data_IF_446869320777
#
_entry.id   IF_446869320777
#
_cell.length_a   1.000
_cell.length_b   1.000
_cell.length_c   1.000
_cell.angle_alpha   90.00
_cell.angle_beta   90.00
_cell.angle_gamma   90.00
#
_symmetry.space_group_name_H-M   'P 1'
#
loop_
_entity.id
_entity.type
_entity.pdbx_description
1 polymer ?
#
# COMPACT_ATOMS: atom_id res chain seq x y z
N UNK A 1 -36.68 0.00 -7.69
CA UNK A 1 -35.39 0.64 -8.40
C UNK A 1 -34.81 1.06 -6.97
N UNK A 2 -33.90 0.60 -6.48
CA UNK A 2 -33.05 1.01 -5.06
C UNK A 2 -31.63 1.83 -5.87
N UNK A 3 -32.00 2.54 -5.53
CA UNK A 3 -31.12 3.62 -6.11
C UNK A 3 -29.61 3.64 -5.52
N UNK A 4 -28.57 3.29 -5.89
CA UNK A 4 -27.13 3.35 -5.47
C UNK A 4 -26.89 4.42 -5.45
N UNK A 5 -27.20 5.42 -4.61
CA UNK A 5 -26.33 6.56 -3.97
C UNK A 5 -24.72 6.04 -4.13
N UNK A 6 -23.32 6.88 -4.52
CA UNK A 6 -22.62 6.28 -3.77
C UNK A 6 -22.17 6.43 -2.06
N UNK A 7 -22.35 5.37 -1.55
CA UNK A 7 -21.55 5.40 -0.03
C UNK A 7 -21.00 6.33 -0.04
N UNK A 8 -20.76 6.98 1.70
CA UNK A 8 -20.02 8.03 1.75
C UNK A 8 -18.59 8.10 1.67
N UNK A 9 -17.84 6.77 1.34
CA UNK A 9 -16.81 6.55 1.24
C UNK A 9 -16.34 6.98 0.10
N UNK A 10 -17.12 6.77 -1.56
CA UNK A 10 -16.80 6.56 -2.58
C UNK A 10 -16.86 8.28 -2.76
N UNK A 11 -17.59 8.81 -2.41
CA UNK A 11 -18.03 10.80 -1.99
C UNK A 11 -16.70 11.06 -1.63
N UNK A 12 -16.09 10.64 -0.86
CA UNK A 12 -14.73 11.16 0.02
C UNK A 12 -13.86 11.27 -0.91
N UNK A 13 -13.65 9.93 -1.76
CA UNK A 13 -12.48 9.41 -2.90
C UNK A 13 -12.58 10.59 -3.50
N UNK A 14 -13.90 11.07 -3.75
CA UNK A 14 -14.36 11.75 -5.35
C UNK A 14 -13.71 13.06 -5.10
N UNK A 15 -13.83 13.18 -3.80
CA UNK A 15 -13.55 14.52 -3.13
C UNK A 15 -11.62 14.66 -2.80
N UNK A 16 -11.35 13.56 -2.27
CA UNK A 16 -10.46 13.60 -2.77
C UNK A 16 -9.09 13.56 -3.70
N UNK A 17 -9.30 13.35 -4.98
CA UNK A 17 -9.15 13.02 -6.43
C UNK A 17 -8.72 14.23 -6.82
N UNK A 18 -9.39 15.75 -6.70
CA UNK A 18 -8.52 16.92 -6.87
C UNK A 18 -7.83 17.59 -6.30
N UNK A 19 -7.90 17.17 -4.77
CA UNK A 19 -6.57 17.45 -3.44
C UNK A 19 -5.38 17.18 -3.67
N UNK A 20 -5.09 15.58 -4.45
CA UNK A 20 -4.07 15.09 -4.61
C UNK A 20 -3.60 15.65 -5.90
N UNK A 21 -2.66 16.27 -5.66
CA UNK A 21 -1.90 17.55 -7.11
C UNK A 21 -1.07 16.41 -7.78
N UNK A 22 -1.67 15.86 -9.14
CA UNK A 22 -0.75 15.20 -10.22
C UNK A 22 0.49 14.33 -9.61
N UNK A 23 -0.21 12.89 -9.17
CA UNK A 23 0.21 11.72 -9.13
C UNK A 23 1.25 11.72 -8.14
N UNK A 24 0.99 12.62 -7.07
CA UNK A 24 2.40 12.60 -6.58
C UNK A 24 2.34 12.24 -4.85
N UNK A 25 0.64 12.49 -4.64
CA UNK A 25 0.37 11.55 -3.40
C UNK A 25 -1.42 10.77 -3.94
N UNK A 26 -1.09 9.49 -3.06
CA UNK A 26 -2.35 8.92 -3.22
C UNK A 26 -3.25 8.09 -2.07
N UNK A 27 -4.03 7.84 -2.30
CA UNK A 27 -5.20 7.10 -0.92
C UNK A 27 -4.49 5.76 -0.80
N UNK A 28 -3.54 5.35 -0.09
CA UNK A 28 -3.16 3.87 0.42
C UNK A 28 -4.19 3.33 1.42
N UNK A 29 -5.01 3.82 2.18
CA UNK A 29 -6.25 3.18 2.40
C UNK A 29 -7.42 4.55 3.07
N UNK A 30 -8.56 4.31 2.92
CA UNK A 30 -9.95 5.08 2.75
C UNK A 30 -10.80 4.45 3.96
N UNK A 31 -10.76 4.68 5.34
CA UNK A 31 -11.58 3.83 6.25
C UNK A 31 -12.73 5.01 6.42
N UNK A 32 -14.27 4.52 6.12
CA UNK A 32 -15.30 5.71 6.80
C UNK A 32 -16.22 4.60 8.33
N UNK A 33 -15.77 5.33 9.12
CA UNK A 33 -17.07 4.31 10.02
C UNK A 33 -18.02 5.04 10.02
N UNK A 34 -18.99 5.07 10.04
CA UNK A 34 -20.19 6.13 9.96
C UNK A 34 -21.19 5.23 10.97
N UNK A 35 -21.76 6.10 11.64
CA UNK A 35 -22.85 5.63 13.23
C UNK A 35 -23.57 7.09 13.35
N UNK A 36 -24.88 6.71 13.80
CA UNK A 36 -25.94 7.25 14.51
C UNK A 36 -25.43 8.55 15.09
N UNK A 37 -24.05 8.21 15.92
CA UNK A 37 -24.15 9.65 16.68
C UNK A 37 -22.83 10.46 16.25
N UNK A 38 -21.72 9.80 15.67
CA UNK A 38 -20.65 10.08 14.71
C UNK A 38 -20.27 9.43 13.81
N UNK A 39 -19.82 10.08 12.37
CA UNK A 39 -18.85 9.39 11.83
C UNK A 39 -17.26 9.56 11.83
N UNK A 40 -16.40 8.54 11.83
CA UNK A 40 -14.90 8.85 12.04
C UNK A 40 -14.86 8.47 10.41
N UNK A 41 -13.58 9.26 9.54
CA UNK A 41 -12.95 8.94 8.78
C UNK A 41 -11.47 9.44 8.62
N UNK A 42 -10.77 7.87 8.56
CA UNK A 42 -9.60 8.25 8.51
C UNK A 42 -8.84 7.96 6.97
N UNK A 43 -7.71 8.99 6.58
CA UNK A 43 -7.17 8.93 4.92
C UNK A 43 -5.48 8.63 5.11
N UNK A 44 -5.39 7.16 4.97
CA UNK A 44 -4.05 7.41 4.64
C UNK A 44 -3.63 7.70 3.62
N UNK A 45 -2.43 8.44 3.21
CA UNK A 45 -1.56 9.30 1.89
C UNK A 45 -0.80 9.23 2.02
N UNK A 46 -0.24 8.30 0.67
CA UNK A 46 1.13 7.90 0.24
C UNK A 46 1.83 8.55 -0.82
N UNK A 47 2.83 8.80 -0.94
CA UNK A 47 3.68 9.31 -1.94
C UNK A 47 5.09 8.86 -2.23
N UNK A 48 5.84 8.69 -3.37
CA UNK A 48 6.85 7.90 -4.00
C UNK A 48 8.06 8.26 -3.39
N UNK A 49 7.60 9.86 -2.46
CA UNK A 49 8.91 10.22 -1.87
C UNK A 49 8.44 10.42 -0.62
N UNK A 50 7.15 10.42 -0.31
CA UNK A 50 6.66 10.50 0.93
C UNK A 50 6.22 11.88 1.32
N UNK A 51 5.33 11.57 2.17
CA UNK A 51 4.30 13.08 2.25
C UNK A 51 4.77 13.81 4.32
N UNK A 52 4.98 14.87 3.70
CA UNK A 52 4.83 15.79 5.03
C UNK A 52 3.92 15.95 5.91
N UNK A 53 4.32 16.58 6.91
CA UNK A 53 3.19 16.50 8.32
C UNK A 53 2.45 18.24 7.55
N UNK A 54 2.87 18.87 6.61
CA UNK A 54 1.90 19.94 6.03
C UNK A 54 1.23 19.73 5.31
N UNK A 55 1.55 18.76 4.53
CA UNK A 55 0.43 18.16 3.50
C UNK A 55 -0.55 17.61 3.84
N UNK A 56 -0.16 16.56 4.94
CA UNK A 56 -1.32 15.76 5.46
C UNK A 56 -2.45 16.84 6.07
N UNK A 57 -1.86 17.92 6.53
CA UNK A 57 -2.63 19.22 7.50
C UNK A 57 -2.97 19.71 6.00
N UNK A 58 -2.74 20.31 4.97
CA UNK A 58 -2.95 20.98 3.81
C UNK A 58 -4.19 20.16 3.57
N UNK A 59 -4.47 18.93 2.99
CA UNK A 59 -4.93 17.98 2.31
C UNK A 59 -6.42 17.78 3.17
N UNK A 60 -5.98 17.83 4.35
CA UNK A 60 -7.13 17.51 5.60
C UNK A 60 -8.20 18.63 5.73
N UNK A 61 -7.78 20.20 5.77
CA UNK A 61 -8.30 21.30 5.83
C UNK A 61 -8.84 21.47 5.01
N UNK A 62 -8.41 21.16 3.50
CA UNK A 62 -9.62 21.66 2.21
C UNK A 62 -10.31 20.50 2.41
N UNK A 63 -10.57 19.13 2.43
CA UNK A 63 -11.13 18.17 2.44
C UNK A 63 -12.25 18.44 3.30
N UNK A 64 -11.94 19.12 4.94
CA UNK A 64 -12.88 19.22 5.99
C UNK A 64 -13.98 20.36 4.88
N UNK A 65 -13.31 21.60 4.27
CA UNK A 65 -14.23 22.47 4.18
C UNK A 65 -14.97 21.82 2.51
N UNK A 66 -14.48 20.88 1.45
CA UNK A 66 -15.44 20.07 0.61
C UNK A 66 -16.34 19.56 1.63
N UNK A 67 -16.64 19.04 2.16
CA UNK A 67 -17.25 17.99 3.41
C UNK A 67 -18.64 18.71 3.54
N UNK A 68 -18.01 19.98 4.19
CA UNK A 68 -19.20 21.65 4.71
C UNK A 68 -19.78 22.11 3.74
N UNK A 69 -19.15 22.02 2.58
CA UNK A 69 -19.60 23.34 1.84
C UNK A 69 -20.66 22.32 0.79
N UNK A 70 -20.62 20.84 0.47
CA UNK A 70 -21.42 19.76 0.04
C UNK A 70 -22.42 19.31 1.11
N UNK A 71 -22.15 19.81 2.14
CA UNK A 71 -23.21 19.13 3.58
C UNK A 71 -23.08 17.45 2.93
N UNK A 72 -21.83 17.06 3.10
CA UNK A 72 -21.90 15.71 2.83
C UNK A 72 -22.03 14.01 3.83
N UNK A 73 -21.64 15.00 5.11
CA UNK A 73 -22.12 14.35 6.39
C UNK A 73 -22.82 15.34 7.28
N UNK A 74 -24.24 14.55 7.56
CA UNK A 74 -25.43 15.41 8.69
C UNK A 74 -25.26 15.30 9.83
N UNK A 75 -24.07 14.61 10.49
CA UNK A 75 -23.96 14.68 11.85
C UNK A 75 -22.47 14.99 11.88
N UNK A 76 -22.32 15.01 13.12
CA UNK A 76 -20.84 15.63 14.07
C UNK A 76 -19.94 14.20 13.43
N UNK A 77 -18.56 14.68 12.75
CA UNK A 77 -17.19 14.33 11.88
C UNK A 77 -16.20 14.23 12.34
N UNK A 78 -14.95 13.16 12.19
CA UNK A 78 -13.80 13.46 12.62
C UNK A 78 -13.01 13.17 11.75
N UNK A 79 -12.48 14.01 10.57
CA UNK A 79 -11.41 13.34 9.81
C UNK A 79 -9.44 13.16 10.52
N UNK A 80 -9.12 12.10 10.36
CA UNK A 80 -8.02 11.86 10.14
C UNK A 80 -7.11 11.97 9.32
N UNK A 81 -6.20 12.52 8.30
CA UNK A 81 -5.25 12.40 7.78
C UNK A 81 -3.93 12.70 7.70
N UNK A 82 -3.69 11.14 7.57
CA UNK A 82 -1.93 10.76 8.04
C UNK A 82 -0.85 10.12 6.85
N UNK A 83 0.29 9.86 7.18
CA UNK A 83 0.79 8.70 5.97
C UNK A 83 0.67 7.51 6.76
N UNK A 84 0.77 6.55 5.77
CA UNK A 84 1.13 5.31 6.33
C UNK A 84 1.76 4.78 7.21
N UNK A 85 2.05 4.41 8.34
CA UNK A 85 2.78 4.23 9.08
C UNK A 85 4.38 2.64 8.51
N UNK A 86 5.21 2.62 8.90
CA UNK A 86 6.30 1.55 8.11
C UNK A 86 6.01 0.05 8.72
N UNK A 87 5.02 -0.01 9.30
CA UNK A 87 4.12 -1.71 9.32
C UNK A 87 2.95 -1.36 8.62
N UNK A 88 2.65 -0.72 7.84
CA UNK A 88 1.78 -0.59 7.35
C UNK A 88 1.77 -1.68 5.44
N UNK A 89 0.51 -2.51 5.31
CA UNK A 89 0.74 -3.27 4.62
C UNK A 89 1.10 -2.30 2.76
N UNK A 90 1.88 -2.75 1.92
CA UNK A 90 2.02 -2.23 0.76
C UNK A 90 0.93 -3.25 0.00
N UNK A 91 0.33 -2.43 -1.20
CA UNK A 91 -0.63 -3.40 -1.84
C UNK A 91 -0.77 -3.14 -3.26
N UNK A 92 -0.32 -1.62 -3.13
CA UNK A 92 0.20 -0.86 -4.74
C UNK A 92 1.42 -1.19 -5.08
N UNK A 93 1.66 -1.68 -6.53
CA UNK A 93 2.67 -1.62 -7.30
C UNK A 93 3.59 -0.91 -7.49
N UNK A 94 3.17 0.90 -6.52
CA UNK A 94 3.57 1.93 -6.67
C UNK A 94 4.46 1.98 -5.70
N UNK A 95 4.28 1.55 -4.34
CA UNK A 95 4.84 1.89 -3.14
C UNK A 95 6.08 1.02 -3.54
N UNK A 96 6.54 -0.43 -3.61
CA UNK A 96 7.66 -1.04 -3.97
C UNK A 96 8.93 0.02 -3.94
N UNK A 97 9.13 0.42 -5.22
CA UNK A 97 10.09 1.00 -5.37
C UNK A 97 11.05 1.90 -4.44
N UNK A 98 10.34 2.26 -3.47
CA UNK A 98 10.87 3.02 -2.38
C UNK A 98 11.73 1.83 -0.91
N UNK A 99 11.39 0.85 -0.95
CA UNK A 99 11.41 0.13 -0.30
C UNK A 99 12.64 -1.17 -0.99
N UNK A 100 13.47 -0.70 -1.98
CA UNK A 100 14.28 -1.35 -2.54
C UNK A 100 15.48 -1.29 -1.67
N UNK A 101 16.28 -2.72 -1.00
CA UNK A 101 17.07 -2.80 -0.40
C UNK A 101 16.13 -2.89 0.95
N UNK A 102 15.48 -2.83 1.46
CA UNK A 102 14.73 -3.75 2.53
C UNK A 102 14.06 -4.66 2.61
N UNK A 103 14.23 -5.18 3.81
CA UNK A 103 13.85 -6.56 4.12
C UNK A 103 12.10 -6.09 3.95
N UNK A 104 11.19 -7.18 3.16
CA UNK A 104 9.90 -7.01 3.06
C UNK A 104 9.42 -8.41 3.64
N UNK A 105 8.31 -8.80 4.11
CA UNK A 105 7.29 -10.25 4.78
C UNK A 105 6.24 -9.86 3.42
N UNK A 106 6.34 -11.13 2.25
CA UNK A 106 5.30 -10.79 1.47
C UNK A 106 4.39 -11.94 1.64
N UNK A 107 2.72 -11.67 1.80
CA UNK A 107 1.74 -12.91 2.05
C UNK A 107 1.39 -12.59 0.26
N UNK A 108 1.41 -14.27 -0.17
CA UNK A 108 0.73 -14.31 -1.08
C UNK A 108 -0.71 -14.81 -1.66
N UNK A 109 -0.99 -14.93 -2.24
CA UNK A 109 -2.69 -15.69 -2.34
C UNK A 109 -3.10 -16.67 -2.24
N UNK A 110 -2.16 -18.13 -2.40
CA UNK A 110 -2.31 -19.07 -2.25
C UNK A 110 -1.87 -19.11 -0.19
N UNK A 111 -1.89 -18.46 0.15
CA UNK A 111 -1.60 -18.69 1.95
C UNK A 111 -0.05 -18.46 2.08
N UNK A 112 0.60 -19.04 1.62
CA UNK A 112 2.53 -18.71 1.97
C UNK A 112 2.61 -17.77 2.14
N UNK A 113 3.80 -17.43 3.14
CA UNK A 113 4.43 -16.09 3.25
C UNK A 113 6.07 -16.28 2.40
N UNK A 114 6.44 -15.35 2.40
CA UNK A 114 8.01 -15.24 1.33
C UNK A 114 8.41 -14.20 2.42
N UNK A 115 9.72 -14.06 3.11
CA UNK A 115 10.76 -13.02 3.98
C UNK A 115 11.65 -13.05 3.21
N UNK A 116 12.28 -11.69 2.41
CA UNK A 116 13.44 -11.38 1.85
C UNK A 116 13.75 -10.00 1.37
N UNK A 117 15.17 -9.73 1.03
CA UNK A 117 15.54 -8.22 0.67
C UNK A 117 14.76 -8.08 -0.36
N UNK A 118 13.78 -6.81 -1.13
CA UNK A 118 13.55 -6.58 -2.23
C UNK A 118 14.91 -5.95 -2.95
N UNK A 119 15.39 -6.68 -4.14
CA UNK A 119 16.36 -5.53 -4.85
C UNK A 119 16.18 -5.00 -6.04
N UNK A 120 15.06 -5.25 -6.85
CA UNK A 120 14.42 -4.82 -7.21
C UNK A 120 12.88 -4.99 -7.85
N UNK A 121 12.29 -3.56 -8.33
CA UNK A 121 10.99 -3.84 -8.51
C UNK A 121 11.15 -3.63 -10.38
N UNK A 122 10.11 -4.43 -10.70
CA UNK A 122 10.21 -4.79 -12.20
C UNK A 122 8.21 -4.62 -12.88
N UNK A 123 8.38 -4.48 -13.68
CA UNK A 123 6.77 -4.10 -14.25
C UNK A 123 5.62 -4.83 -14.14
N UNK A 124 6.07 -6.46 -13.81
CA UNK A 124 5.76 -7.71 -13.68
C UNK A 124 5.46 -8.12 -12.18
N UNK A 125 6.57 -7.44 -11.63
CA UNK A 125 6.42 -8.12 -10.40
C UNK A 125 7.95 -7.74 -9.34
N UNK A 126 8.61 -8.28 -8.45
CA UNK A 126 9.37 -7.71 -7.03
C UNK A 126 10.68 -9.13 -7.63
N UNK A 127 11.85 -8.53 -7.61
CA UNK A 127 12.97 -9.29 -7.28
C UNK A 127 13.93 -9.73 -5.66
N UNK A 128 13.08 -10.69 -5.05
CA UNK A 128 12.99 -10.99 -3.61
C UNK A 128 14.86 -11.78 -3.71
N UNK A 129 15.36 -11.49 -2.97
CA UNK A 129 16.97 -12.04 -2.19
C UNK A 129 16.35 -12.53 -1.02
N UNK A 130 15.71 -13.97 -0.96
CA UNK A 130 15.16 -14.59 0.24
C UNK A 130 16.47 -14.54 1.09
N UNK A 131 16.14 -14.16 2.82
CA UNK A 131 16.73 -14.37 3.82
C UNK A 131 16.10 -15.46 4.63
N UNK A 132 16.87 -16.34 4.57
CA UNK A 132 16.50 -18.09 5.19
C UNK A 132 16.50 -18.36 6.67
N UNK A 133 15.58 -17.53 7.55
CA UNK A 133 14.75 -17.64 8.51
C UNK A 133 13.95 -18.69 8.47
N UNK A 134 14.56 -19.63 9.24
CA UNK A 134 14.09 -20.70 9.49
C UNK A 134 12.43 -20.41 10.71
N UNK A 135 11.48 -20.75 9.48
CA UNK A 135 9.97 -21.00 10.52
C UNK A 135 8.86 -21.51 8.92
N UNK A 136 8.80 -22.74 9.28
CA UNK A 136 7.38 -23.09 9.52
C UNK A 136 6.86 -23.48 8.07
N UNK A 137 7.19 -25.00 7.41
CA UNK A 137 6.57 -25.53 6.29
C UNK A 137 5.40 -25.29 5.48
N UNK A 138 5.11 -25.98 4.56
CA UNK A 138 5.33 -26.95 3.53
C UNK A 138 5.65 -27.11 2.45
N UNK A 139 5.90 -28.39 1.92
CA UNK A 139 6.63 -28.41 0.59
C UNK A 139 5.77 -28.40 -1.00
N UNK A 140 6.45 -28.11 -2.23
CA UNK A 140 6.25 -28.62 -3.28
C UNK A 140 5.11 -27.37 -4.39
N UNK A 141 5.53 -27.01 -5.48
CA UNK A 141 6.29 -27.88 -6.34
C UNK A 141 6.39 -27.13 -8.27
N UNK A 142 7.39 -27.60 -8.60
CA UNK A 142 7.60 -26.79 -9.89
C UNK A 142 7.17 -26.63 -10.91
N UNK A 143 6.70 -25.41 -12.06
CA UNK A 143 7.46 -26.07 -12.91
C UNK A 143 7.69 -24.47 -14.08
N UNK A 144 8.25 -24.27 -15.75
CA UNK A 144 9.13 -23.18 -15.80
C UNK A 144 8.91 -22.43 -16.93
N UNK A 145 9.60 -21.15 -17.44
CA UNK A 145 9.88 -20.58 -18.54
C UNK A 145 9.41 -19.17 -18.43
N UNK A 146 10.24 -17.95 -19.27
CA UNK A 146 11.16 -18.13 -20.31
C UNK A 146 12.57 -17.40 -19.81
N UNK A 147 13.27 -17.62 -20.70
CA UNK A 147 14.74 -17.06 -20.05
C UNK A 147 15.62 -15.57 -20.48
N UNK A 148 16.47 -14.83 -19.61
CA UNK A 148 17.83 -14.10 -20.51
C UNK A 148 17.11 -12.63 -20.24
N UNK A 149 18.18 -11.84 -19.72
CA UNK A 149 19.86 -12.37 -19.75
C UNK A 149 21.02 -11.63 -18.54
N UNK A 150 21.26 -12.06 -17.83
CA UNK A 150 22.88 -11.75 -16.72
C UNK A 150 23.46 -10.52 -17.47
N UNK A 151 24.25 -9.96 -16.13
CA UNK A 151 25.36 -10.17 -14.98
C UNK A 151 25.21 -9.62 -13.95
N UNK A 152 26.11 -9.89 -12.76
CA UNK A 152 26.84 -10.15 -12.98
C UNK A 152 27.60 -10.92 -10.87
N UNK A 153 28.27 -12.04 -10.95
CA UNK A 153 29.12 -12.49 -9.47
C UNK A 153 28.21 -11.80 -8.47
N UNK A 154 27.94 -12.24 -7.37
CA UNK A 154 28.32 -12.43 -6.18
C UNK A 154 27.81 -13.77 -5.46
N UNK A 155 28.14 -14.83 -4.91
CA UNK A 155 27.97 -15.84 -4.00
C UNK A 155 25.87 -15.87 -4.09
N UNK A 156 25.87 -16.67 -5.09
CA UNK A 156 23.97 -16.61 -5.54
C UNK A 156 23.21 -16.59 -4.29
N UNK A 157 22.50 -17.05 -3.37
CA UNK A 157 20.99 -17.17 -3.82
C UNK A 157 20.18 -16.69 -4.69
N UNK A 158 19.98 -17.39 -6.29
CA UNK A 158 19.15 -16.23 -6.85
C UNK A 158 17.91 -15.54 -6.42
N UNK A 159 17.99 -14.04 -6.52
CA UNK A 159 16.87 -13.42 -6.31
C UNK A 159 15.43 -14.43 -7.29
N UNK A 160 14.34 -14.58 -5.90
CA UNK A 160 13.16 -15.02 -7.00
C UNK A 160 12.37 -13.72 -7.31
N UNK A 161 11.58 -14.09 -8.00
CA UNK A 161 10.79 -13.38 -9.12
C UNK A 161 9.15 -13.69 -8.61
N UNK A 162 8.68 -12.98 -7.48
CA UNK A 162 7.22 -12.71 -7.44
C UNK A 162 6.64 -11.21 -8.03
N UNK A 163 5.18 -12.64 -8.73
CA UNK A 163 4.59 -11.51 -9.63
C UNK A 163 3.42 -10.95 -8.97
N UNK A 164 3.56 -9.33 -9.07
CA UNK A 164 2.32 -8.76 -8.91
C UNK A 164 0.86 -9.59 -8.81
N UNK A 165 0.11 -10.15 -9.57
CA UNK A 165 -0.89 -10.96 -9.31
C UNK A 165 -0.65 -11.98 -8.00
N UNK A 166 0.34 -12.35 -7.97
CA UNK A 166 0.43 -13.54 -7.00
C UNK A 166 0.76 -12.97 -5.54
N UNK A 167 0.59 -11.90 -5.30
CA UNK A 167 0.71 -10.95 -4.01
C UNK A 167 -0.97 -10.50 -3.12
N UNK A 168 -0.97 -10.85 -2.04
CA UNK A 168 -1.82 -10.37 -1.70
C UNK A 168 -1.90 -9.10 -0.87
N UNK A 169 -0.76 -8.93 -0.11
CA UNK A 169 -0.52 -7.73 0.98
C UNK A 169 1.43 -8.17 1.18
N UNK A 170 2.49 -7.12 1.69
CA UNK A 170 3.63 -6.81 2.15
C UNK A 170 3.68 -5.85 3.11
N UNK A 171 5.09 -6.35 4.34
CA UNK A 171 5.51 -5.40 4.99
C UNK A 171 6.58 -5.49 4.75
N UNK A 172 7.03 -3.90 5.30
CA UNK A 172 8.29 -3.71 5.40
C UNK A 172 8.84 -4.32 6.98
N UNK A 173 9.76 -4.76 7.12
CA UNK A 173 10.37 -5.63 8.10
C UNK A 173 11.73 -4.66 8.60
N UNK A 174 11.15 -3.71 10.05
CA UNK A 174 12.27 -3.19 10.74
C UNK A 174 13.36 -3.86 11.61
N UNK A 175 14.66 -4.20 10.97
CA UNK A 175 15.28 -4.59 11.74
C UNK A 175 16.11 -3.15 12.38
N UNK A 176 16.00 -3.12 13.37
CA UNK A 176 16.67 -2.91 14.61
C UNK A 176 17.84 -2.98 14.81
N UNK A 177 18.98 -2.61 14.72
CA UNK A 177 20.75 -3.07 14.95
C UNK A 177 20.96 -1.81 16.40
#
# INVERSE_FOLDING_TARGET
MESQAPGLRAKIEELLQPLLEGDTYFVADLQVSDSRLKTKITVLLDSNTGILIEECARISRQLASRLEELNVIENAYTLEVSSPGVDFPLTLSRQYPRHVGRTLQISLRDGSTLTGRLEAVQDDGLLILEERTKSSGSPGKTTPGKPMPAPKKVLATEPTSVPFEGIAQSRVLVSFH
#
